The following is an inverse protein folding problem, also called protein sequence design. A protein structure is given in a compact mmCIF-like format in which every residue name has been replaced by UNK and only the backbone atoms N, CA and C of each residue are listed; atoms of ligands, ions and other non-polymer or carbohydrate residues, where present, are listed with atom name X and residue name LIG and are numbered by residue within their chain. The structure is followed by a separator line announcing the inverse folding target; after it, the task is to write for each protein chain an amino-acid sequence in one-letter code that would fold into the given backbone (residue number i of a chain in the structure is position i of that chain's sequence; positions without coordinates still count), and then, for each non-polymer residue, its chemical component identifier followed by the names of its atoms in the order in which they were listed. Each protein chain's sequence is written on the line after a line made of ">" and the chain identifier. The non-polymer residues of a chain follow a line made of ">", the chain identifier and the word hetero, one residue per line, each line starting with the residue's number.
data_IF_957464073497
#
_entry.id   IF_957464073497
#
_cell.length_a   1.000
_cell.length_b   1.000
_cell.length_c   1.000
_cell.angle_alpha   90.00
_cell.angle_beta   90.00
_cell.angle_gamma   90.00
#
_symmetry.space_group_name_H-M   'P 1'
#
loop_
_entity.id
_entity.type
_entity.pdbx_description
1 polymer ?
#
# COMPACT_ATOMS: atom_id res chain seq x y z
N UNK A 1 3.94 -4.77 9.64
CA UNK A 1 3.88 -3.25 9.14
C UNK A 1 2.92 -2.22 9.16
N UNK A 2 1.64 -2.61 9.02
CA UNK A 2 0.61 -1.63 9.13
C UNK A 2 0.58 -0.81 10.68
N UNK A 3 0.31 -1.35 11.37
CA UNK A 3 -0.09 -1.17 12.92
C UNK A 3 1.29 -0.29 13.50
N UNK A 4 2.43 -0.07 12.63
CA UNK A 4 3.59 0.81 13.10
C UNK A 4 3.89 1.89 12.01
N UNK A 5 2.48 2.08 11.11
CA UNK A 5 2.55 3.14 10.29
C UNK A 5 1.15 3.90 10.52
N UNK A 6 1.25 5.31 10.09
CA UNK A 6 0.05 6.53 10.27
C UNK A 6 -1.10 5.45 9.34
N UNK A 7 -0.94 4.94 8.76
CA UNK A 7 -1.76 3.94 7.38
C UNK A 7 -3.21 3.79 8.12
N UNK A 8 -4.34 4.03 7.87
CA UNK A 8 -5.32 4.06 8.71
C UNK A 8 -6.26 4.49 9.90
N UNK A 9 -5.77 4.92 10.59
CA UNK A 9 -5.75 5.90 11.74
C UNK A 9 -4.60 6.97 12.35
N UNK A 10 -3.83 6.99 11.79
CA UNK A 10 -2.48 7.92 12.04
C UNK A 10 -1.73 7.61 13.49
N UNK A 11 -2.23 6.51 13.91
CA UNK A 11 -1.90 5.91 15.32
C UNK A 11 -0.06 5.22 15.39
N UNK A 12 0.12 5.12 14.46
CA UNK A 12 1.57 4.21 14.57
C UNK A 12 2.66 5.58 14.41
N UNK A 13 4.26 4.87 14.92
CA UNK A 13 5.11 5.88 15.07
C UNK A 13 6.26 5.32 13.92
N UNK A 14 5.98 4.96 12.88
CA UNK A 14 7.46 4.72 12.13
C UNK A 14 7.16 5.87 10.88
N UNK A 15 7.93 6.70 10.88
CA UNK A 15 8.23 7.85 9.66
C UNK A 15 7.86 7.54 8.51
N UNK A 16 7.45 8.39 7.60
CA UNK A 16 7.14 7.84 6.43
C UNK A 16 8.31 8.99 5.94
N UNK A 17 8.49 7.98 4.55
CA UNK A 17 9.36 9.11 3.63
C UNK A 17 8.61 9.51 2.66
N UNK A 18 8.11 10.78 2.49
CA UNK A 18 7.65 11.59 1.89
C UNK A 18 7.91 11.84 0.83
N UNK A 19 7.05 11.86 -0.57
CA UNK A 19 7.44 12.62 -2.31
C UNK A 19 6.28 12.97 -2.75
N UNK A 20 6.35 13.47 -3.65
CA UNK A 20 5.91 13.86 -4.85
C UNK A 20 5.77 13.38 -6.19
N UNK A 21 5.16 13.02 -6.89
CA UNK A 21 5.40 12.90 -8.26
C UNK A 21 4.29 13.26 -9.50
N UNK A 22 5.40 13.86 -10.63
CA UNK A 22 4.60 13.95 -11.77
C UNK A 22 4.12 12.94 -12.97
N UNK A 23 3.46 12.09 -13.61
CA UNK A 23 2.81 11.31 -13.80
C UNK A 23 1.89 11.55 -15.36
N UNK A 24 2.13 10.69 -16.35
CA UNK A 24 1.18 10.62 -17.16
C UNK A 24 0.40 9.39 -16.93
N UNK A 25 -0.91 9.68 -16.74
CA UNK A 25 -2.29 8.96 -16.56
C UNK A 25 -3.46 9.14 -17.20
N UNK A 26 -3.69 8.07 -18.49
CA UNK A 26 -4.65 8.16 -19.73
C UNK A 26 -4.97 9.40 -20.47
N UNK A 27 -3.34 10.34 -20.57
CA UNK A 27 -2.76 11.07 -21.53
C UNK A 27 -3.23 12.45 -20.60
N UNK A 28 -3.22 12.27 -19.41
CA UNK A 28 -2.91 13.39 -18.99
C UNK A 28 -1.99 13.57 -17.90
N UNK A 29 -1.64 14.83 -17.42
CA UNK A 29 -0.43 15.25 -16.39
C UNK A 29 -1.25 15.36 -15.03
N UNK A 30 -0.67 14.07 -14.41
CA UNK A 30 -1.41 13.95 -12.89
C UNK A 30 -0.02 14.17 -12.00
N UNK A 31 -0.35 15.29 -10.65
CA UNK A 31 0.24 15.00 -9.96
C UNK A 31 -0.46 13.80 -8.83
N UNK A 32 1.07 13.64 -8.08
CA UNK A 32 0.39 12.31 -6.81
C UNK A 32 1.61 13.00 -5.74
N UNK A 33 1.04 12.27 -4.71
CA UNK A 33 1.44 12.66 -2.91
C UNK A 33 1.58 11.00 -2.63
N UNK A 34 2.98 10.97 -2.52
CA UNK A 34 3.31 9.66 -1.61
C UNK A 34 3.70 9.44 -0.08
N UNK A 35 3.62 8.01 0.16
CA UNK A 35 4.40 8.23 1.68
C UNK A 35 4.52 6.97 1.49
N UNK A 36 6.27 6.24 1.48
CA UNK A 36 6.83 5.59 1.46
C UNK A 36 6.91 5.07 3.16
N UNK A 37 7.09 3.83 3.55
CA UNK A 37 7.23 3.49 4.61
C UNK A 37 8.37 1.99 4.51
N UNK A 38 9.05 2.09 5.33
CA UNK A 38 9.59 0.05 5.51
C UNK A 38 10.54 -0.09 7.04
N UNK A 39 10.85 -1.22 7.31
CA UNK A 39 11.60 -1.46 7.88
C UNK A 39 11.76 -3.07 7.81
N UNK A 40 13.14 -3.25 8.53
CA UNK A 40 13.99 -4.59 8.63
C UNK A 40 13.16 -5.26 9.98
N UNK A 41 12.95 -6.45 8.92
CA UNK A 41 12.56 -7.89 10.57
C UNK A 41 13.76 -8.39 10.66
N UNK A 42 13.35 -9.60 11.74
CA UNK A 42 14.02 -10.31 12.35
C UNK A 42 14.75 -11.07 10.71
N UNK A 43 16.36 -11.60 10.72
CA UNK A 43 16.84 -12.48 10.04
C UNK A 43 16.89 -12.24 8.57
N UNK A 44 16.57 -11.34 8.07
CA UNK A 44 16.70 -10.45 7.02
C UNK A 44 15.89 -10.12 6.14
N UNK A 45 14.60 -10.09 7.08
CA UNK A 45 13.03 -9.78 6.41
C UNK A 45 13.22 -7.91 6.47
N UNK A 46 12.50 -8.00 5.08
CA UNK A 46 12.28 -6.59 5.26
C UNK A 46 10.39 -6.29 4.30
N UNK A 47 9.76 -5.27 5.43
CA UNK A 47 8.39 -5.14 4.95
C UNK A 47 8.50 -3.55 4.09
N UNK A 48 7.41 -3.44 3.72
CA UNK A 48 7.36 -2.12 2.89
C UNK A 48 5.99 -2.01 2.67
N UNK A 49 5.39 -0.42 3.07
CA UNK A 49 3.82 0.34 2.78
C UNK A 49 4.60 1.44 1.88
N UNK A 50 3.69 1.53 0.35
CA UNK A 50 3.69 2.70 -0.18
C UNK A 50 2.15 3.17 -0.48
N UNK A 51 2.05 4.43 -0.04
CA UNK A 51 0.82 4.76 -0.32
C UNK A 51 1.20 5.95 -0.86
N UNK A 52 -0.23 6.11 -2.21
CA UNK A 52 -0.05 7.24 -3.43
C UNK A 52 -1.57 7.61 -3.22
N UNK A 53 -1.12 8.94 -2.89
CA UNK A 53 -2.75 9.82 -3.41
C UNK A 53 -2.38 11.04 -4.62
N UNK A 54 -3.46 10.62 -5.45
CA UNK A 54 -4.08 11.59 -6.61
C UNK A 54 -3.89 13.04 -6.16
N UNK A 55 -3.37 13.68 -6.47
CA UNK A 55 -3.86 15.45 -6.18
C UNK A 55 -4.72 15.93 -7.24
N UNK A 56 -4.55 15.64 -8.61
CA UNK A 56 -4.79 16.35 -9.41
C UNK A 56 -5.67 14.73 -10.51
N UNK A 57 -6.29 15.10 -11.04
CA UNK A 57 -6.64 14.19 -12.64
C UNK A 57 -7.75 12.69 -12.11
N UNK A 58 -8.41 12.32 -11.19
CA UNK A 58 -9.79 11.77 -10.81
C UNK A 58 -9.69 10.66 -10.27
N UNK A 59 -8.13 10.21 -10.34
CA UNK A 59 -7.68 9.13 -9.49
C UNK A 59 -8.12 9.29 -8.09
N UNK A 60 -7.60 7.65 -7.22
CA UNK A 60 -8.11 8.51 -5.69
C UNK A 60 -7.07 7.79 -5.10
N UNK A 61 -6.99 6.22 -4.73
CA UNK A 61 -5.67 6.26 -3.84
C UNK A 61 -4.99 4.71 -4.27
N UNK A 62 -3.70 4.55 -4.28
CA UNK A 62 -3.32 3.71 -3.83
C UNK A 62 -2.13 2.85 -2.65
N UNK A 63 -2.86 1.49 -2.56
CA UNK A 63 -1.69 1.25 -1.51
C UNK A 63 -1.24 0.12 -2.02
N UNK A 64 0.61 0.08 -1.71
CA UNK A 64 1.09 -0.94 -2.07
C UNK A 64 1.91 -1.64 -0.82
N UNK A 65 1.57 -3.08 -0.61
CA UNK A 65 2.17 -3.38 0.53
C UNK A 65 3.36 -4.61 0.10
N UNK A 66 5.17 -4.63 0.43
CA UNK A 66 5.57 -5.83 0.10
C UNK A 66 6.31 -6.84 1.89
N UNK A 67 6.05 -7.72 1.33
CA UNK A 67 7.33 -8.27 2.36
C UNK A 67 7.71 -9.14 1.52
N UNK A 68 9.09 -8.82 1.83
CA UNK A 68 10.51 -9.91 1.56
C UNK A 68 11.00 -10.84 2.76
N UNK A 69 11.32 -12.18 2.12
CA UNK A 69 11.84 -12.91 3.13
C UNK A 69 13.17 -13.12 2.31
N UNK A 70 14.58 -12.95 2.61
CA UNK A 70 15.41 -13.86 1.98
C UNK A 70 15.84 -15.69 1.99
N UNK A 71 15.64 -16.00 1.14
CA UNK A 71 15.67 -17.40 1.04
C UNK A 71 16.52 -18.22 0.25
N UNK A 72 17.05 -19.59 0.33
CA UNK A 72 17.78 -20.01 -1.14
C UNK A 72 16.95 -20.91 -2.08
N UNK A 73 16.73 -20.46 -3.11
CA UNK A 73 16.34 -20.99 -3.90
C UNK A 73 17.17 -21.78 -4.82
N UNK A 74 16.98 -23.33 -5.30
CA UNK A 74 18.19 -24.16 -5.91
C UNK A 74 19.83 -23.63 -5.71
N UNK A 75 20.01 -23.42 -4.45
CA UNK A 75 21.26 -23.07 -3.93
C UNK A 75 21.86 -22.03 -4.25
N UNK A 76 20.60 -20.79 -4.92
CA UNK A 76 20.66 -19.54 -4.98
C UNK A 76 20.40 -18.56 -3.72
N UNK A 77 20.95 -17.77 -3.23
CA UNK A 77 20.46 -17.04 -2.84
C UNK A 77 19.61 -15.81 -3.80
N UNK A 78 17.94 -15.94 -3.04
CA UNK A 78 16.61 -15.28 -3.64
C UNK A 78 16.01 -14.46 -2.38
N UNK A 79 15.24 -13.91 -2.98
CA UNK A 79 14.40 -13.47 -2.40
C UNK A 79 12.66 -13.78 -2.68
N UNK A 80 11.94 -14.13 -1.51
CA UNK A 80 10.61 -14.67 -1.78
C UNK A 80 9.51 -13.20 -1.72
N UNK A 81 9.09 -13.02 -2.36
CA UNK A 81 8.37 -11.94 -2.08
C UNK A 81 6.64 -11.84 -2.08
N UNK A 82 5.77 -11.53 -1.12
CA UNK A 82 4.56 -11.04 -1.24
C UNK A 82 3.93 -9.86 -1.55
N UNK A 83 3.63 -9.47 -2.59
CA UNK A 83 3.07 -8.17 -2.61
C UNK A 83 1.28 -8.24 -2.70
N UNK A 84 0.61 -7.13 -1.75
CA UNK A 84 -0.33 -6.77 -2.33
C UNK A 84 -0.68 -5.43 -2.52
N UNK A 85 -1.05 -5.02 -3.72
CA UNK A 85 -1.97 -3.92 -4.31
C UNK A 85 -3.08 -3.45 -4.16
N UNK A 86 -3.63 -2.69 -3.35
CA UNK A 86 -5.13 -1.98 -3.26
C UNK A 86 -5.13 -0.45 -4.22
N UNK A 87 -5.99 -0.66 -5.24
CA UNK A 87 -6.05 0.33 -6.35
C UNK A 87 -7.52 1.00 -6.02
N UNK A 88 -8.09 2.14 -5.82
CA UNK A 88 -8.91 3.09 -5.77
C UNK A 88 -9.24 3.65 -7.70
N UNK A 89 -9.75 3.55 -8.50
CA UNK A 89 -9.93 4.18 -9.99
C UNK A 89 -11.04 4.64 -10.00
N UNK A 90 -11.55 5.86 -10.51
CA UNK A 90 -12.75 6.26 -11.31
C UNK A 90 -13.22 5.85 -12.60
N UNK A 91 -12.13 5.12 -13.08
CA UNK A 91 -12.27 3.91 -14.32
C UNK A 91 -12.97 3.11 -14.27
N UNK A 92 -13.59 2.31 -13.45
CA UNK A 92 -14.60 1.57 -13.12
C UNK A 92 -15.78 1.96 -13.57
N UNK A 93 -16.21 3.21 -12.99
CA UNK A 93 -17.21 3.71 -13.51
C UNK A 93 -17.45 5.26 -13.27
N UNK A 94 -17.90 5.84 -13.44
CA UNK A 94 -18.02 7.53 -13.29
C UNK A 94 -19.33 7.48 -12.36
N UNK A 95 -18.08 7.47 -10.73
CA UNK A 95 -18.97 7.44 -9.49
C UNK A 95 -18.99 8.71 -8.96
N UNK A 96 -20.28 9.41 -9.14
CA UNK A 96 -21.02 10.11 -8.48
C UNK A 96 -20.95 9.82 -6.68
N UNK A 97 -20.53 11.40 -6.35
CA UNK A 97 -20.71 12.04 -4.91
C UNK A 97 -20.49 10.44 -3.18
N UNK A 98 -21.91 9.47 -3.89
CA UNK A 98 -22.08 8.52 -2.57
C UNK A 98 -21.75 7.11 -3.45
N UNK A 99 -21.28 7.16 -4.44
CA UNK A 99 -20.84 5.97 -5.14
C UNK A 99 -19.15 6.03 -5.13
N UNK A 100 -18.64 6.65 -4.76
CA UNK A 100 -17.40 6.98 -4.16
C UNK A 100 -17.02 6.88 -3.03
N UNK A 101 -17.64 7.39 -2.28
CA UNK A 101 -17.55 7.01 -0.69
C UNK A 101 -18.15 5.54 -0.35
N UNK A 102 -19.18 4.96 -1.12
CA UNK A 102 -18.88 3.61 -1.04
C UNK A 102 -17.99 2.35 -1.35
N UNK A 103 -17.26 2.99 -2.60
CA UNK A 103 -16.17 2.56 -3.08
C UNK A 103 -14.62 2.85 -1.88
N UNK A 104 -14.96 3.56 -1.63
CA UNK A 104 -13.94 4.24 -0.60
C UNK A 104 -14.14 3.13 0.63
N UNK A 105 -15.13 3.16 1.43
CA UNK A 105 -15.94 2.42 2.56
C UNK A 105 -15.17 0.76 2.17
N UNK A 106 -15.54 0.43 0.85
CA UNK A 106 -15.35 -1.20 0.65
C UNK A 106 -13.71 -1.50 0.56
N UNK A 107 -13.29 -0.30 -0.46
CA UNK A 107 -11.77 -0.58 0.12
C UNK A 107 -10.82 -0.59 1.42
N UNK A 108 -11.43 0.54 2.20
CA UNK A 108 -11.06 0.17 3.26
C UNK A 108 -11.12 -0.75 3.90
N UNK A 109 -12.83 -1.47 4.22
CA UNK A 109 -13.12 -3.11 4.21
C UNK A 109 -11.80 -4.36 4.13
N UNK A 110 -11.63 -4.17 2.68
CA UNK A 110 -10.48 -4.51 2.23
C UNK A 110 -9.62 -4.42 2.72
N UNK A 111 -8.95 -3.46 2.69
CA UNK A 111 -7.61 -3.50 2.92
C UNK A 111 -7.64 -3.98 4.71
N UNK A 112 -8.04 -3.30 5.56
CA UNK A 112 -8.61 -4.27 7.05
C UNK A 112 -8.22 -5.58 7.10
N UNK A 113 -9.09 -6.19 5.77
CA UNK A 113 -9.23 -7.64 5.81
C UNK A 113 -7.87 -7.87 5.66
N UNK A 114 -7.04 -7.71 4.74
CA UNK A 114 -6.04 -8.01 4.26
C UNK A 114 -4.65 -7.57 5.23
N UNK A 115 -4.36 -6.14 5.87
CA UNK A 115 -3.90 -6.11 6.95
C UNK A 115 -4.35 -6.75 8.35
N UNK A 116 -5.30 -7.59 8.58
CA UNK A 116 -5.65 -8.23 9.65
C UNK A 116 -5.08 -9.62 9.12
N UNK A 117 -4.97 -9.90 8.10
CA UNK A 117 -4.34 -11.60 7.25
C UNK A 117 -3.04 -12.04 7.42
N UNK A 118 -2.48 -10.39 7.12
CA UNK A 118 -0.63 -10.07 7.18
C UNK A 118 -0.38 -10.07 8.62
N UNK A 119 -1.05 -9.45 9.65
CA UNK A 119 -0.93 -9.22 10.57
C UNK A 119 -0.56 -10.48 11.55
N UNK A 120 -1.68 -11.63 11.31
CA UNK A 120 -1.83 -13.15 11.59
C UNK A 120 -0.80 -14.28 11.72
N UNK A 121 -0.17 -13.76 9.54
CA UNK A 121 0.85 -14.80 9.64
C UNK A 121 2.19 -14.13 9.68
N UNK A 122 2.30 -13.00 10.56
CA UNK A 122 3.64 -12.04 11.12
C UNK A 122 3.51 -12.32 12.32
N UNK A 123 2.91 -12.97 12.86
CA UNK A 123 2.28 -12.98 14.51
C UNK A 123 3.16 -14.24 15.10
N UNK A 124 4.04 -14.91 14.45
CA UNK A 124 4.64 -16.14 14.97
C UNK A 124 5.36 -16.02 15.99
N UNK A 125 4.81 -16.08 17.26
CA UNK A 125 4.98 -16.55 18.56
C UNK A 125 3.55 -16.77 19.35
#
# INVERSE_FOLDING_TARGET
>A
LLGATAIGRGGGSLPAELYWELLDANDQGVVTLGAAYSRSGASGTYQSADVLYYASGGYYVALTLHQLWPVTADGKPSTLVWRGDMISSAELASLHGVERLGSESVMMKNITKAVTAFRRESGGR
#
